data_IF_464301191918
#
_entry.id   IF_464301191918
#
_cell.length_a   1.000
_cell.length_b   1.000
_cell.length_c   1.000
_cell.angle_alpha   90.00
_cell.angle_beta   90.00
_cell.angle_gamma   90.00
#
_symmetry.space_group_name_H-M   'P 1'
#
loop_
_entity.id
_entity.type
_entity.pdbx_description
1 polymer ?
#
# COMPACT_ATOMS: atom_id res chain seq x y z
N UNK A 1 33.44 -27.67 21.54
CA UNK A 1 33.27 -26.69 22.09
C UNK A 1 33.02 -26.47 22.16
N UNK A 2 32.99 -26.56 22.42
CA UNK A 2 33.17 -26.49 21.84
C UNK A 2 33.07 -25.54 21.75
N UNK A 3 33.73 -25.38 22.30
CA UNK A 3 33.25 -24.54 21.39
C UNK A 3 33.53 -23.80 21.59
N UNK A 4 33.64 -23.80 22.12
CA UNK A 4 34.09 -23.05 21.97
C UNK A 4 33.78 -22.36 21.65
N UNK A 5 34.78 -23.24 22.23
CA UNK A 5 35.04 -22.62 22.23
C UNK A 5 34.67 -22.22 21.77
N UNK A 6 35.37 -22.67 21.77
CA UNK A 6 35.08 -21.35 21.92
C UNK A 6 35.03 -20.85 20.83
N UNK A 7 34.74 -20.65 21.37
CA UNK A 7 35.21 -19.93 21.48
C UNK A 7 34.42 -19.43 20.74
N UNK A 8 36.19 -19.62 21.82
CA UNK A 8 36.05 -18.52 21.64
C UNK A 8 35.55 -18.21 21.19
N UNK A 9 36.02 -18.50 21.34
CA UNK A 9 35.90 -17.93 21.35
C UNK A 9 36.47 -17.32 20.96
N UNK A 10 36.57 -17.46 21.09
CA UNK A 10 36.89 -16.76 21.11
C UNK A 10 36.21 -15.76 20.85
N UNK A 11 36.97 -15.91 20.96
CA UNK A 11 37.36 -15.57 20.69
C UNK A 11 36.95 -15.74 20.68
N UNK A 12 37.29 -15.46 20.84
CA UNK A 12 37.44 -14.88 20.74
C UNK A 12 37.49 -14.77 20.93
N UNK A 13 37.88 -14.14 20.34
CA UNK A 13 38.34 -13.62 21.32
C UNK A 13 37.97 -13.66 20.33
N UNK A 14 38.66 -14.10 21.06
CA UNK A 14 38.58 -13.25 20.66
C UNK A 14 38.51 -12.97 20.21
N UNK A 15 38.34 -12.33 20.26
CA UNK A 15 38.25 -12.01 20.40
C UNK A 15 38.30 -11.92 19.79
N UNK A 16 38.38 -11.57 19.74
CA UNK A 16 38.91 -11.21 19.93
C UNK A 16 38.31 -10.78 19.66
N UNK A 17 39.16 -10.76 19.48
CA UNK A 17 38.91 -10.33 19.73
C UNK A 17 38.55 -10.13 19.52
N UNK A 18 38.81 -10.23 19.44
CA UNK A 18 39.02 -8.89 19.17
C UNK A 18 38.68 -9.08 19.13
N UNK A 19 38.57 -8.96 18.89
CA UNK A 19 38.27 -8.08 18.58
C UNK A 19 37.77 -7.80 18.56
N UNK A 20 38.55 -7.86 18.63
CA UNK A 20 38.13 -7.09 18.39
C UNK A 20 37.87 -6.65 17.90
N UNK A 21 38.31 -6.72 18.10
CA UNK A 21 37.13 -5.88 18.17
C UNK A 21 37.09 -5.63 17.01
N UNK A 22 37.49 -5.60 16.98
CA UNK A 22 36.61 -5.24 17.10
C UNK A 22 35.82 -4.47 16.07
N UNK A 23 36.15 -4.50 16.66
CA UNK A 23 35.81 -4.20 16.18
C UNK A 23 34.73 -3.85 15.85
N UNK A 24 35.85 -4.22 15.73
CA UNK A 24 35.12 -3.34 15.55
C UNK A 24 34.60 -3.21 15.02
N UNK A 25 34.74 -3.23 15.00
CA UNK A 25 34.17 -3.02 14.91
C UNK A 25 32.94 -2.29 14.38
N UNK A 26 33.54 -2.99 13.76
CA UNK A 26 32.73 -2.36 13.88
C UNK A 26 32.26 -2.16 13.22
N UNK A 27 32.60 -2.13 12.80
CA UNK A 27 31.13 -1.00 12.84
C UNK A 27 30.85 -0.80 12.15
N UNK A 28 31.64 -1.09 12.28
CA UNK A 28 30.91 -0.81 11.91
C UNK A 28 30.06 -0.37 11.08
N UNK A 29 30.71 -0.43 10.85
CA UNK A 29 29.72 0.56 10.76
C UNK A 29 29.45 0.66 10.06
N UNK A 30 29.83 0.88 9.85
CA UNK A 30 29.22 1.77 10.18
C UNK A 30 28.44 2.17 9.28
N UNK A 31 28.62 1.79 8.74
CA UNK A 31 27.98 2.45 9.07
C UNK A 31 27.11 2.97 8.96
N UNK A 32 26.97 2.88 8.81
CA UNK A 32 26.14 3.58 8.65
C UNK A 32 25.68 3.25 8.43
N UNK A 33 25.63 4.08 7.99
CA UNK A 33 24.77 4.71 8.27
C UNK A 33 24.09 4.92 7.87
N UNK A 34 23.75 5.31 7.89
CA UNK A 34 22.61 5.95 7.96
C UNK A 34 22.20 5.73 7.99
N UNK A 35 21.94 5.87 8.29
CA UNK A 35 21.17 5.76 8.23
C UNK A 35 20.20 6.39 8.63
N UNK A 36 20.26 6.53 8.27
CA UNK A 36 19.71 7.16 9.30
C UNK A 36 19.13 7.11 9.23
N UNK A 37 18.92 7.49 9.22
CA UNK A 37 17.68 7.59 9.44
C UNK A 37 17.00 8.14 10.18
N UNK A 38 17.26 7.69 10.01
CA UNK A 38 15.88 8.05 10.04
C UNK A 38 15.25 7.85 10.74
N UNK A 39 15.37 8.00 10.85
CA UNK A 39 14.69 8.05 11.51
C UNK A 39 14.40 7.79 11.84
N UNK A 40 13.48 7.64 12.22
CA UNK A 40 12.62 7.60 13.04
C UNK A 40 12.34 6.87 13.25
N UNK A 41 11.94 6.87 13.56
CA UNK A 41 11.44 6.80 13.69
C UNK A 41 11.04 5.92 14.11
N UNK A 42 11.13 5.81 14.44
CA UNK A 42 11.26 5.19 14.67
C UNK A 42 10.29 4.64 15.35
N UNK A 43 10.45 4.63 15.76
CA UNK A 43 9.33 3.67 15.91
C UNK A 43 9.14 2.92 15.72
N UNK A 44 9.52 2.42 14.42
CA UNK A 44 8.96 1.45 13.87
C UNK A 44 9.66 0.62 14.07
N UNK A 45 8.92 0.06 14.59
CA UNK A 45 9.85 -1.48 14.68
C UNK A 45 10.42 -2.02 13.41
N UNK A 46 9.54 -3.02 12.73
CA UNK A 46 9.95 -3.53 11.75
C UNK A 46 9.62 -3.62 10.55
N UNK A 47 11.18 -3.12 9.61
CA UNK A 47 10.34 -2.08 8.31
C UNK A 47 9.94 -3.36 7.49
N UNK A 48 8.80 -2.84 6.26
CA UNK A 48 7.78 -3.51 5.76
C UNK A 48 8.20 -3.82 4.61
N UNK A 49 9.07 -4.85 4.12
CA UNK A 49 9.63 -5.22 2.47
C UNK A 49 7.57 -5.22 1.61
N UNK A 50 8.34 -4.52 0.81
CA UNK A 50 6.74 -3.99 -0.34
C UNK A 50 6.95 -4.37 -1.72
N UNK A 51 6.35 -4.45 -2.41
CA UNK A 51 6.16 -5.05 -4.29
C UNK A 51 5.22 -3.84 -4.34
N UNK A 52 4.91 -4.02 -5.90
CA UNK A 52 4.45 -2.97 -6.64
C UNK A 52 3.16 -4.26 -7.28
N UNK A 53 1.86 -4.02 -7.85
CA UNK A 53 0.64 -4.89 -8.05
C UNK A 53 0.33 -3.86 -9.14
N UNK A 54 -0.42 -4.27 -9.99
CA UNK A 54 -0.98 -3.45 -10.90
C UNK A 54 -2.53 -4.36 -11.46
N UNK A 55 -3.53 -3.82 -12.16
CA UNK A 55 -4.60 -4.56 -12.79
C UNK A 55 -5.07 -3.25 -13.77
N UNK A 56 -6.08 -4.03 -14.53
CA UNK A 56 -6.64 -3.44 -15.73
C UNK A 56 -7.63 -3.50 -16.39
N UNK A 57 -8.77 -2.85 -16.40
CA UNK A 57 -10.23 -3.33 -16.57
C UNK A 57 -10.81 -2.68 -17.27
N UNK A 58 -11.76 -2.71 -18.48
CA UNK A 58 -12.50 -2.08 -19.32
C UNK A 58 -14.23 -1.78 -18.47
N UNK A 59 -14.61 -0.73 -18.57
CA UNK A 59 -16.20 -0.57 -18.43
C UNK A 59 -16.54 0.07 -19.16
N UNK A 60 -17.96 -0.15 -19.89
CA UNK A 60 -18.91 0.29 -20.73
C UNK A 60 -19.53 1.42 -20.10
N UNK A 61 -18.67 2.29 -19.51
CA UNK A 61 -18.93 3.78 -19.01
C UNK A 61 -17.89 4.91 -19.32
N UNK A 62 -18.65 5.98 -18.99
CA UNK A 62 -17.61 7.35 -19.70
C UNK A 62 -16.44 7.14 -18.23
N UNK A 63 -15.35 7.93 -18.35
CA UNK A 63 -14.61 7.78 -17.23
C UNK A 63 -14.93 8.79 -16.06
N UNK A 64 -15.81 9.74 -16.57
CA UNK A 64 -16.62 10.48 -15.56
C UNK A 64 -16.94 9.86 -14.70
N UNK A 65 -17.80 9.11 -15.11
CA UNK A 65 -19.03 7.90 -14.05
C UNK A 65 -18.06 6.91 -13.72
N UNK A 66 -17.08 6.79 -13.88
CA UNK A 66 -15.97 5.63 -13.07
C UNK A 66 -15.61 6.39 -12.11
N UNK A 67 -14.66 7.69 -12.25
CA UNK A 67 -14.39 8.83 -11.05
C UNK A 67 -15.49 8.96 -10.19
N UNK A 68 -16.40 9.25 -10.69
CA UNK A 68 -17.36 9.73 -9.39
C UNK A 68 -17.68 7.92 -8.82
N UNK A 69 -17.69 7.12 -9.42
CA UNK A 69 -17.68 5.88 -8.42
C UNK A 69 -16.85 5.68 -6.85
N UNK A 70 -15.80 6.14 -7.32
CA UNK A 70 -14.72 6.64 -6.07
C UNK A 70 -14.38 7.37 -5.38
N UNK A 71 -15.00 8.69 -5.47
CA UNK A 71 -15.69 9.52 -5.05
C UNK A 71 -17.01 9.96 -4.89
N UNK A 72 -17.67 9.78 -4.97
CA UNK A 72 -19.42 10.44 -4.91
C UNK A 72 -19.74 9.15 -3.65
N UNK A 73 -19.99 9.16 -2.28
CA UNK A 73 -20.50 8.65 -1.31
C UNK A 73 -21.84 7.67 -1.18
N UNK A 74 -22.32 8.37 -2.16
CA UNK A 74 -24.16 7.60 -2.42
C UNK A 74 -23.45 6.81 -3.56
N UNK A 75 -22.45 6.60 -4.55
CA UNK A 75 -22.05 5.38 -5.61
C UNK A 75 -21.58 4.85 -4.87
N UNK A 76 -20.43 4.94 -4.07
CA UNK A 76 -19.53 4.26 -2.83
C UNK A 76 -20.60 3.20 -2.32
N UNK A 77 -21.87 3.79 -2.00
CA UNK A 77 -22.28 3.04 -0.98
C UNK A 77 -23.44 2.13 -1.71
N UNK A 78 -23.44 1.95 -2.75
CA UNK A 78 -23.88 1.48 -3.61
C UNK A 78 -23.42 0.60 -4.47
N UNK A 79 -22.13 0.44 -4.63
CA UNK A 79 -21.28 -0.83 -5.15
C UNK A 79 -20.18 -1.32 -3.68
N UNK A 80 -20.17 -0.86 -2.56
CA UNK A 80 -19.66 -1.44 -1.44
C UNK A 80 -21.27 -2.13 -0.78
N UNK A 81 -22.15 -1.81 -1.08
CA UNK A 81 -23.08 -2.25 -0.22
C UNK A 81 -23.64 -1.91 1.10
N UNK A 82 -22.78 -0.81 1.65
CA UNK A 82 -22.94 0.36 2.70
C UNK A 82 -22.74 1.23 2.83
N UNK A 83 -23.07 2.23 3.76
CA UNK A 83 -22.35 3.42 3.42
C UNK A 83 -20.74 3.67 4.30
N UNK A 84 -19.85 4.29 3.44
CA UNK A 84 -18.83 4.15 4.19
C UNK A 84 -18.61 4.52 5.55
N UNK A 85 -18.06 3.92 6.04
CA UNK A 85 -18.05 4.13 7.87
C UNK A 85 -17.26 5.67 8.19
N UNK A 86 -16.34 6.01 7.14
CA UNK A 86 -15.89 7.45 7.67
C UNK A 86 -15.94 7.21 5.90
N UNK A 87 -15.82 8.69 5.52
CA UNK A 87 -15.89 9.75 4.50
C UNK A 87 -15.90 11.51 4.93
N UNK A 88 -14.62 12.02 4.91
CA UNK A 88 -14.50 13.59 5.07
C UNK A 88 -14.24 14.21 3.82
N UNK A 89 -14.82 13.69 2.48
CA UNK A 89 -15.01 14.21 1.66
C UNK A 89 -13.75 13.54 0.59
N UNK A 90 -14.37 14.20 -1.33
CA UNK A 90 -13.45 13.36 -1.76
C UNK A 90 -12.95 14.89 -2.12
N UNK A 91 -11.64 14.93 -1.50
CA UNK A 91 -10.59 16.00 -1.62
C UNK A 91 -9.20 15.65 -0.86
N UNK A 92 -8.53 16.21 -1.67
CA UNK A 92 -7.24 15.96 -0.87
C UNK A 92 -6.82 16.08 0.89
N UNK A 93 -6.61 14.69 0.94
CA UNK A 93 -6.41 14.96 2.63
C UNK A 93 -7.82 14.30 3.50
N UNK A 94 -8.43 14.03 2.47
CA UNK A 94 -10.05 13.59 2.58
C UNK A 94 -10.18 11.85 3.21
N UNK A 95 -10.56 11.62 4.62
CA UNK A 95 -10.07 10.65 4.83
C UNK A 95 -10.85 9.25 4.77
N UNK A 96 -11.47 7.98 4.29
CA UNK A 96 -12.47 7.03 4.03
C UNK A 96 -11.97 5.79 4.16
N UNK A 97 -13.10 5.25 5.05
CA UNK A 97 -13.11 4.07 5.30
C UNK A 97 -14.49 2.47 4.70
N UNK A 98 -14.32 2.15 3.93
CA UNK A 98 -14.85 1.13 3.12
C UNK A 98 -14.79 -0.49 3.69
N UNK A 99 -16.23 -0.96 3.38
CA UNK A 99 -16.33 -2.07 3.70
C UNK A 99 -16.25 -2.72 5.35
N UNK A 100 -16.98 -1.35 5.89
CA UNK A 100 -16.82 -1.89 7.55
C UNK A 100 -15.48 -1.64 7.88
N UNK A 101 -14.57 -0.99 7.42
CA UNK A 101 -13.61 -0.55 8.05
C UNK A 101 -11.97 -1.68 7.51
N UNK A 102 -12.54 -2.23 6.78
CA UNK A 102 -11.48 -3.20 5.78
C UNK A 102 -10.87 -2.67 4.65
N UNK A 103 -10.67 -1.96 4.21
CA UNK A 103 -10.26 -0.84 3.14
C UNK A 103 -10.27 0.69 3.96
N UNK A 104 -8.67 1.23 4.21
CA UNK A 104 -9.00 2.66 4.47
C UNK A 104 -7.60 3.64 3.90
N UNK A 105 -7.82 4.78 4.12
CA UNK A 105 -7.13 5.77 3.45
C UNK A 105 -7.20 6.82 3.38
N UNK A 106 -6.94 7.96 2.83
CA UNK A 106 -7.07 9.02 2.52
C UNK A 106 -6.97 9.54 0.95
N UNK A 107 -7.70 10.41 0.39
CA UNK A 107 -6.79 10.76 -1.00
C UNK A 107 -5.99 12.11 -1.27
N UNK A 108 -5.11 11.36 -2.36
CA UNK A 108 -3.92 12.29 -2.42
C UNK A 108 -3.76 13.45 -3.17
N UNK A 109 -4.24 12.73 -3.74
CA UNK A 109 -4.55 13.73 -5.70
C UNK A 109 -5.90 13.19 -6.04
N UNK A 110 -6.21 14.38 -6.80
CA UNK A 110 -7.70 14.11 -7.48
C UNK A 110 -7.47 15.08 -8.70
N UNK A 111 -7.65 14.45 -10.03
CA UNK A 111 -7.67 14.83 -11.32
C UNK A 111 -8.88 14.43 -11.93
N UNK A 112 -9.85 15.33 -12.04
CA UNK A 112 -10.92 15.15 -12.46
C UNK A 112 -10.98 14.90 -13.71
N UNK A 113 -11.48 13.87 -14.94
CA UNK A 113 -11.83 12.84 -14.39
C UNK A 113 -10.92 11.39 -14.69
N UNK A 114 -9.75 12.32 -14.78
CA UNK A 114 -8.73 11.34 -15.57
C UNK A 114 -7.90 10.44 -14.52
N UNK A 115 -7.65 10.57 -13.19
CA UNK A 115 -6.96 9.93 -11.73
C UNK A 115 -7.44 10.41 -10.81
N UNK A 116 -6.96 9.31 -10.05
CA UNK A 116 -7.19 9.74 -7.94
C UNK A 116 -6.29 9.14 -7.94
N UNK A 117 -5.25 9.28 -7.06
CA UNK A 117 -4.48 8.96 -6.28
C UNK A 117 -4.73 8.87 -4.73
N UNK A 118 -4.87 7.49 -4.39
CA UNK A 118 -4.83 7.49 -2.86
C UNK A 118 -4.38 6.46 -1.75
N UNK A 119 -4.08 6.80 -0.38
CA UNK A 119 -3.46 5.70 0.29
C UNK A 119 -4.40 4.54 0.64
N UNK A 120 -4.30 3.98 0.66
CA UNK A 120 -4.95 2.46 0.40
C UNK A 120 -4.64 1.08 0.79
N UNK A 121 -5.46 1.22 2.36
CA UNK A 121 -4.69 -0.18 2.94
C UNK A 121 -5.56 -1.36 3.09
N UNK A 122 -5.28 -2.67 3.37
CA UNK A 122 -6.64 -3.72 4.34
C UNK A 122 -6.15 -3.73 5.60
N UNK A 123 -7.22 -3.90 6.38
CA UNK A 123 -7.40 -4.02 7.86
C UNK A 123 -6.02 -5.06 8.49
N UNK A 124 -6.06 -6.04 7.35
CA UNK A 124 -5.31 -6.96 8.04
C UNK A 124 -3.67 -6.65 8.19
N UNK A 125 -3.50 -5.69 7.17
CA UNK A 125 -1.96 -5.29 6.83
C UNK A 125 -1.37 -4.34 8.21
N UNK A 126 -0.14 -4.33 8.27
CA UNK A 126 0.65 -4.22 9.54
C UNK A 126 0.51 -3.14 9.71
N UNK A 127 -0.09 -2.57 10.99
CA UNK A 127 -0.42 -1.01 11.46
C UNK A 127 -0.07 -0.05 11.05
N UNK A 128 -0.46 0.76 10.56
CA UNK A 128 -0.44 2.53 9.97
C UNK A 128 0.49 2.09 8.44
N UNK A 129 0.43 1.38 8.09
CA UNK A 129 1.28 0.91 6.39
C UNK A 129 0.32 1.22 5.64
N UNK A 130 0.43 2.03 4.44
CA UNK A 130 -0.64 1.56 3.57
C UNK A 130 0.01 2.19 2.08
N UNK A 131 -0.79 1.78 1.22
CA UNK A 131 0.04 1.39 0.10
C UNK A 131 -0.34 2.92 -0.65
N UNK A 132 0.04 3.03 -1.76
CA UNK A 132 -0.38 4.34 -2.93
C UNK A 132 -0.86 4.36 -3.50
N UNK A 133 -2.00 3.66 -4.32
CA UNK A 133 -3.42 2.88 -4.71
C UNK A 133 -3.31 4.29 -6.45
N UNK A 134 -2.71 4.08 -7.45
CA UNK A 134 -3.11 5.38 -8.47
C UNK A 134 -4.12 4.69 -9.36
N UNK A 135 -5.32 5.46 -9.79
CA UNK A 135 -6.35 5.01 -10.75
C UNK A 135 -6.12 6.08 -11.91
N UNK A 136 -6.08 5.34 -12.82
CA UNK A 136 -6.40 5.97 -13.80
C UNK A 136 -6.92 5.74 -15.45
N UNK A 137 -7.90 6.89 -15.67
CA UNK A 137 -9.09 6.39 -16.09
C UNK A 137 -8.81 6.77 -17.79
N UNK A 138 -8.92 6.35 -18.65
CA UNK A 138 -8.58 5.96 -20.55
C UNK A 138 -9.61 5.95 -20.88
N UNK A 139 -10.47 6.89 -21.22
CA UNK A 139 -11.77 6.96 -21.82
C UNK A 139 -11.52 6.99 -23.49
N UNK A 140 -11.99 6.18 -24.46
CA UNK A 140 -12.35 5.63 -25.94
C UNK A 140 -13.41 6.34 -26.30
N UNK A 141 -13.38 7.49 -26.52
CA UNK A 141 -14.58 8.36 -27.33
C UNK A 141 -15.31 8.00 -28.30
N UNK A 142 -14.87 6.88 -29.02
CA UNK A 142 -15.40 6.10 -30.08
C UNK A 142 -16.69 5.64 -29.72
N UNK A 143 -16.43 4.50 -28.51
CA UNK A 143 -17.34 3.21 -28.47
C UNK A 143 -17.46 3.74 -26.91
N UNK A 144 -17.62 4.73 -26.57
CA UNK A 144 -17.77 4.84 -24.99
C UNK A 144 -17.03 4.26 -23.49
N UNK A 145 -16.17 3.47 -23.90
CA UNK A 145 -15.17 2.19 -23.44
C UNK A 145 -14.10 2.82 -22.27
N UNK A 146 -14.45 3.28 -21.08
CA UNK A 146 -13.25 3.25 -20.43
C UNK A 146 -12.07 2.23 -19.75
N UNK A 147 -10.86 2.59 -20.14
CA UNK A 147 -10.05 1.64 -19.78
C UNK A 147 -9.17 1.95 -18.15
N UNK A 148 -9.75 1.03 -17.07
CA UNK A 148 -9.34 1.71 -15.68
C UNK A 148 -8.18 0.82 -15.42
N UNK A 149 -6.67 1.65 -15.42
CA UNK A 149 -5.67 0.90 -14.86
C UNK A 149 -5.65 1.49 -13.36
N UNK A 150 -4.73 0.37 -12.42
CA UNK A 150 -4.35 1.12 -11.16
C UNK A 150 -3.13 -0.04 -10.83
N UNK A 151 -2.69 0.59 -10.02
CA UNK A 151 -1.12 0.42 -9.79
C UNK A 151 -0.96 0.85 -7.89
N UNK A 152 -0.96 -0.02 -7.28
CA UNK A 152 -0.25 0.00 -5.62
C UNK A 152 0.96 0.26 -5.57
N UNK A 153 1.43 0.98 -5.01
CA UNK A 153 3.34 1.02 -4.69
C UNK A 153 2.86 0.61 -3.16
N UNK A 154 4.28 -0.29 -2.54
CA UNK A 154 4.23 -0.09 -1.12
C UNK A 154 3.23 -1.14 -0.75
N UNK A 155 2.93 -2.35 -1.21
CA UNK A 155 1.51 -3.68 -0.88
C UNK A 155 2.75 -4.40 -0.32
N UNK A 156 2.24 -4.65 0.92
CA UNK A 156 3.44 -5.88 1.59
C UNK A 156 3.25 -7.16 0.60
N UNK A 157 4.40 -7.52 1.19
CA UNK A 157 5.15 -8.56 0.45
C UNK A 157 4.06 -9.63 0.62
N UNK A 158 3.92 -10.55 0.11
CA UNK A 158 2.82 -11.43 0.42
C UNK A 158 1.62 -11.44 0.32
N UNK A 159 0.97 -10.00 0.35
CA UNK A 159 -0.29 -9.76 0.10
C UNK A 159 -0.90 -9.20 -1.33
N UNK A 160 0.34 -9.62 -2.61
CA UNK A 160 -0.21 -9.24 -3.91
C UNK A 160 -1.16 -9.98 -3.99
N UNK A 161 -1.77 -11.24 -3.67
CA UNK A 161 -2.73 -12.22 -4.32
C UNK A 161 -3.79 -11.31 -3.69
N UNK A 162 -4.21 -11.32 -2.42
CA UNK A 162 -5.44 -10.74 -1.61
C UNK A 162 -5.68 -9.17 -1.84
N UNK A 163 -4.69 -8.37 -2.54
CA UNK A 163 -4.74 -7.24 -2.72
C UNK A 163 -5.67 -7.42 -4.26
N UNK A 164 -4.76 -8.25 -5.00
CA UNK A 164 -5.96 -8.12 -6.64
C UNK A 164 -7.15 -8.69 -6.14
N UNK A 165 -7.15 -9.96 -5.75
CA UNK A 165 -8.22 -10.33 -5.61
C UNK A 165 -9.35 -9.64 -4.45
N UNK A 166 -9.03 -9.12 -3.92
CA UNK A 166 -10.19 -8.18 -3.65
C UNK A 166 -10.69 -7.06 -4.06
N UNK A 167 -9.78 -6.34 -4.89
CA UNK A 167 -9.92 -5.27 -6.45
C UNK A 167 -10.55 -5.63 -6.98
N UNK A 168 -10.46 -7.18 -7.82
CA UNK A 168 -11.32 -7.61 -8.52
C UNK A 168 -12.81 -8.33 -7.98
N UNK A 169 -13.04 -8.61 -6.90
CA UNK A 169 -14.32 -9.42 -6.30
C UNK A 169 -14.95 -7.88 -5.81
N UNK A 170 -14.43 -7.04 -5.11
CA UNK A 170 -15.26 -6.31 -3.83
C UNK A 170 -15.11 -4.79 -4.54
N UNK A 171 -14.40 -4.53 -5.68
CA UNK A 171 -14.52 -3.26 -6.17
C UNK A 171 -15.01 -3.58 -7.84
N UNK A 172 -14.30 -4.26 -8.73
CA UNK A 172 -14.50 -4.06 -10.00
C UNK A 172 -15.55 -5.07 -10.25
N UNK A 173 -16.01 -5.63 -9.83
CA UNK A 173 -17.52 -6.70 -10.08
C UNK A 173 -18.36 -6.07 -9.43
N UNK A 174 -18.28 -5.67 -8.25
CA UNK A 174 -19.12 -4.98 -7.58
C UNK A 174 -19.45 -3.80 -8.64
N UNK A 175 -18.72 -3.09 -8.79
CA UNK A 175 -19.35 -2.05 -9.72
C UNK A 175 -19.80 -2.43 -11.23
N UNK A 176 -19.55 -3.54 -11.48
CA UNK A 176 -20.11 -3.90 -12.83
C UNK A 176 -21.28 -4.48 -12.58
N UNK A 177 -21.49 -5.12 -11.46
CA UNK A 177 -23.25 -5.71 -10.97
C UNK A 177 -24.08 -4.36 -10.75
N UNK A 178 -23.29 -3.31 -10.61
CA UNK A 178 -24.29 -2.32 -9.47
C UNK A 178 -24.57 -1.21 -10.95
N UNK A 179 -23.64 -0.92 -11.40
CA UNK A 179 -23.84 0.29 -12.29
C UNK A 179 -23.81 -0.33 -14.10
N UNK A 180 -23.58 -1.46 -14.21
CA UNK A 180 -24.12 -2.23 -15.19
C UNK A 180 -22.59 -2.15 -16.58
#
# INVERSE_FOLDING_TARGET
>A
MIAEHGKDIQHAPGSHPASGTSTPKLHVSSGTSALASSAPKSKIATPVNTTTVTDTEEFRAPASELYQTFTDPQRIAAFTRAAPKLFEGAKKGGKYELFGGNVSGEYLELNEPTQIIQSWRLDQWPQGHFSRLEINFDQNDVDNVTVMRVSWTGVPVGQEDVTKRNWREYYVRSIKTTFG
#
